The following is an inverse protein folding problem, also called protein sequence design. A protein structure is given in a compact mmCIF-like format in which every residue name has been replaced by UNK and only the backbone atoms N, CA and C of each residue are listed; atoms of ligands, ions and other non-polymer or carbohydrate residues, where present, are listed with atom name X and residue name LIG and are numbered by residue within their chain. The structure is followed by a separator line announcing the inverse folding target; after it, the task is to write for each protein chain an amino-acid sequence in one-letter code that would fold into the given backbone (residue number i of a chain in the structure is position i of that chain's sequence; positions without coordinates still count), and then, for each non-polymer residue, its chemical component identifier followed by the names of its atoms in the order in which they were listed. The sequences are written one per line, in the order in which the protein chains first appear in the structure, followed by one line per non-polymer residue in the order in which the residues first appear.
data_IF_696048246648
#
_entry.id   IF_696048246648
#
_cell.length_a   1.000
_cell.length_b   1.000
_cell.length_c   1.000
_cell.angle_alpha   90.00
_cell.angle_beta   90.00
_cell.angle_gamma   90.00
#
_symmetry.space_group_name_H-M   'P 1'
#
loop_
_entity.id
_entity.type
_entity.pdbx_description
1 polymer ?
#
# COMPACT_ATOMS: atom_id res chain seq x y z
N UNK A 1 -21.96 4.36 -8.52
CA UNK A 1 -23.02 3.06 -7.78
C UNK A 1 -22.16 2.27 -6.60
N UNK A 2 -22.72 1.80 -5.59
CA UNK A 2 -22.14 1.03 -4.52
C UNK A 2 -23.01 -0.45 -4.81
N UNK A 3 -21.75 -1.48 -4.71
CA UNK A 3 -22.32 -2.90 -5.08
C UNK A 3 -21.90 -3.67 -3.85
N UNK A 4 -22.66 -4.70 -4.01
CA UNK A 4 -22.51 -5.79 -2.76
C UNK A 4 -22.62 -7.16 -3.39
N UNK A 5 -21.47 -7.68 -4.28
CA UNK A 5 -21.67 -8.88 -4.63
C UNK A 5 -21.78 -8.63 -6.63
N UNK A 6 -23.24 -8.90 -6.74
CA UNK A 6 -23.50 -8.70 -8.05
C UNK A 6 -24.72 -7.40 -8.44
N UNK A 7 -25.02 -6.75 -7.14
CA UNK A 7 -26.34 -6.16 -6.99
C UNK A 7 -25.99 -4.59 -6.74
N UNK A 8 -26.39 -3.63 -7.62
CA UNK A 8 -26.24 -2.37 -6.83
C UNK A 8 -27.19 -2.03 -5.97
N UNK A 9 -26.14 -1.97 -4.20
CA UNK A 9 -26.86 -1.73 -3.57
C UNK A 9 -27.54 0.00 -3.41
N UNK A 10 -26.80 0.71 -3.83
CA UNK A 10 -27.23 2.44 -3.87
C UNK A 10 -26.47 2.83 -5.22
N UNK A 11 -27.28 3.88 -6.13
CA UNK A 11 -26.83 4.12 -6.91
C UNK A 11 -25.74 5.43 -6.50
N UNK A 12 -26.34 6.24 -5.80
CA UNK A 12 -25.64 7.35 -5.83
C UNK A 12 -25.08 7.33 -3.96
N UNK A 13 -24.18 6.79 -3.59
CA UNK A 13 -23.79 6.80 -1.82
C UNK A 13 -23.13 8.04 -2.00
N UNK A 14 -23.52 8.47 -0.44
CA UNK A 14 -22.56 9.56 -0.05
C UNK A 14 -21.45 9.12 0.52
N UNK A 15 -20.20 9.64 -0.39
CA UNK A 15 -19.00 9.04 -0.41
C UNK A 15 -17.96 9.28 0.96
N UNK A 16 -19.08 10.73 1.89
CA UNK A 16 -18.07 11.12 3.41
C UNK A 16 -18.14 9.75 3.59
N UNK A 17 -19.47 8.68 4.00
CA UNK A 17 -19.56 7.85 4.54
C UNK A 17 -18.98 6.47 4.52
N UNK A 18 -18.29 6.12 3.05
CA UNK A 18 -17.54 5.35 2.56
C UNK A 18 -16.95 4.34 3.61
N UNK A 19 -15.66 5.11 4.18
CA UNK A 19 -14.53 4.64 5.24
C UNK A 19 -15.40 3.88 5.95
N UNK A 20 -16.35 4.15 6.80
CA UNK A 20 -16.95 3.63 7.71
C UNK A 20 -17.87 2.66 7.54
N UNK A 21 -18.43 2.51 6.26
CA UNK A 21 -18.99 1.55 5.62
C UNK A 21 -18.41 0.29 5.24
N UNK A 22 -16.96 0.85 5.04
CA UNK A 22 -16.48 -0.22 4.09
C UNK A 22 -15.59 -0.66 5.77
N UNK A 23 -15.52 -0.42 7.22
CA UNK A 23 -14.82 -0.82 8.12
C UNK A 23 -16.20 -1.42 9.05
N UNK A 24 -17.20 -1.15 8.34
CA UNK A 24 -18.15 -1.91 8.92
C UNK A 24 -18.42 -3.34 8.10
N UNK A 25 -18.34 -3.34 6.94
CA UNK A 25 -18.45 -4.77 6.21
C UNK A 25 -16.88 -5.76 6.37
N UNK A 26 -16.07 -4.75 6.95
CA UNK A 26 -14.55 -5.86 6.66
C UNK A 26 -14.58 -6.45 8.51
N UNK A 27 -15.85 -5.67 9.49
CA UNK A 27 -15.38 -6.31 10.76
C UNK A 27 -16.37 -7.15 11.03
N UNK A 28 -17.75 -6.87 9.95
CA UNK A 28 -18.64 -7.91 9.96
C UNK A 28 -18.02 -9.40 9.19
N UNK A 29 -17.09 -8.84 8.70
CA UNK A 29 -16.76 -10.06 7.39
C UNK A 29 -15.44 -10.80 8.82
N UNK A 30 -14.29 -10.30 9.33
CA UNK A 30 -14.07 -10.36 10.40
C UNK A 30 -14.28 -11.88 11.58
N UNK A 31 -15.78 -10.89 12.08
CA UNK A 31 -16.76 -11.79 13.09
C UNK A 31 -16.83 -13.82 12.24
N UNK A 32 -17.44 -12.82 11.45
CA UNK A 32 -18.15 -14.44 10.21
C UNK A 32 -17.37 -15.10 10.39
N UNK A 33 -15.82 -15.09 9.73
CA UNK A 33 -14.29 -16.19 9.58
C UNK A 33 -13.51 -15.92 10.71
N UNK A 34 -13.99 -15.79 11.87
CA UNK A 34 -12.74 -15.71 13.15
C UNK A 34 -12.38 -16.98 13.50
N UNK A 35 -12.93 -18.19 13.24
CA UNK A 35 -12.95 -19.66 13.65
C UNK A 35 -12.32 -20.39 12.33
N UNK A 36 -12.27 -19.49 11.15
CA UNK A 36 -11.53 -20.16 10.19
C UNK A 36 -10.52 -19.07 9.55
N UNK A 37 -9.14 -19.46 8.55
CA UNK A 37 -8.29 -18.46 8.19
C UNK A 37 -9.69 -17.97 6.95
N UNK A 38 -8.68 -16.46 6.81
CA UNK A 38 -9.53 -15.71 5.93
C UNK A 38 -8.60 -14.83 5.16
N UNK A 39 -8.58 -14.32 3.93
CA UNK A 39 -8.10 -13.43 3.48
C UNK A 39 -9.25 -12.08 3.04
N UNK A 40 -8.47 -11.24 3.67
CA UNK A 40 -9.11 -9.73 3.65
C UNK A 40 -8.49 -8.79 2.84
N UNK A 41 -9.08 -8.15 0.99
CA UNK A 41 -8.45 -7.15 0.93
C UNK A 41 -9.15 -6.05 1.17
N UNK A 42 -8.69 -5.21 2.04
CA UNK A 42 -9.42 -3.67 2.14
C UNK A 42 -9.26 -2.81 1.22
N UNK A 43 -9.76 -2.03 0.09
CA UNK A 43 -9.04 -1.14 -1.18
C UNK A 43 -10.01 -0.13 -0.55
N UNK A 44 -10.02 0.95 0.76
CA UNK A 44 -9.86 2.23 0.66
C UNK A 44 -9.78 2.91 -0.41
N UNK A 45 -11.07 3.59 -0.81
CA UNK A 45 -11.21 4.77 -2.16
C UNK A 45 -9.81 5.80 -1.47
N UNK A 46 -10.11 6.19 -0.34
CA UNK A 46 -9.13 6.78 0.01
C UNK A 46 -7.41 6.84 -0.07
N UNK A 47 -7.19 7.77 -0.42
CA UNK A 47 -7.03 9.26 -0.66
C UNK A 47 -7.05 9.52 -2.18
N UNK A 48 -7.78 9.23 -2.92
CA UNK A 48 -8.11 9.56 -4.12
C UNK A 48 -9.20 10.38 -4.38
N UNK A 49 -8.86 11.48 -5.38
CA UNK A 49 -9.99 12.58 -5.86
C UNK A 49 -11.57 11.83 -6.36
N UNK A 50 -12.64 12.61 -6.04
CA UNK A 50 -12.78 13.69 -5.31
C UNK A 50 -12.43 13.19 -3.40
N UNK A 51 -12.01 14.18 -2.59
CA UNK A 51 -12.00 13.60 -1.58
C UNK A 51 -12.89 14.12 -0.60
N UNK A 52 -13.01 13.11 0.11
CA UNK A 52 -14.15 13.43 0.68
C UNK A 52 -14.17 12.39 2.31
N UNK A 53 -14.96 13.09 3.15
CA UNK A 53 -14.36 12.09 4.56
C UNK A 53 -15.67 12.63 5.36
N UNK A 54 -15.99 11.91 6.65
CA UNK A 54 -17.04 12.11 7.46
C UNK A 54 -16.49 13.52 8.34
N UNK A 55 -17.75 13.80 8.76
CA UNK A 55 -17.60 15.00 9.63
C UNK A 55 -16.56 15.53 10.50
N UNK A 56 -16.77 14.58 11.39
CA UNK A 56 -15.84 14.19 12.38
C UNK A 56 -14.09 14.39 12.21
N UNK A 57 -14.07 13.64 10.98
CA UNK A 57 -12.39 13.99 10.59
C UNK A 57 -12.39 15.53 9.94
N UNK A 58 -13.42 15.29 9.37
CA UNK A 58 -13.27 16.99 8.09
C UNK A 58 -12.54 18.55 9.51
N UNK A 59 -13.28 18.15 10.58
CA UNK A 59 -13.84 18.96 11.91
C UNK A 59 -12.46 18.93 12.38
N UNK A 60 -11.43 17.87 12.41
CA UNK A 60 -10.88 18.07 13.59
C UNK A 60 -9.16 17.57 12.60
N UNK A 61 -9.12 18.07 11.59
CA UNK A 61 -8.03 17.33 10.41
C UNK A 61 -7.33 19.26 10.20
N UNK A 62 -5.80 19.06 10.48
CA UNK A 62 -5.17 20.58 10.70
C UNK A 62 -4.63 20.31 8.78
N UNK A 63 -4.83 19.45 8.04
CA UNK A 63 -4.25 19.54 7.00
C UNK A 63 -5.68 18.99 5.83
N UNK A 64 -7.28 19.99 6.17
CA UNK A 64 -8.19 19.99 5.02
C UNK A 64 -8.65 18.73 4.58
N UNK A 65 -9.25 18.57 3.50
CA UNK A 65 -9.83 17.42 3.13
C UNK A 65 -9.33 16.09 3.37
N UNK A 66 -7.71 16.23 2.64
CA UNK A 66 -6.61 15.53 2.79
C UNK A 66 -6.62 14.63 4.12
N UNK A 67 -6.03 15.47 4.99
CA UNK A 67 -5.90 15.09 5.96
C UNK A 67 -6.65 14.66 6.54
N UNK A 68 -8.26 14.71 6.66
CA UNK A 68 -9.55 14.28 7.22
C UNK A 68 -9.57 12.84 6.23
N UNK A 69 -9.39 12.81 5.06
CA UNK A 69 -9.63 11.43 4.52
C UNK A 69 -8.02 10.29 5.09
N UNK A 70 -6.85 10.68 5.03
CA UNK A 70 -6.13 9.25 5.87
C UNK A 70 -6.36 9.33 7.37
N UNK A 71 -6.90 10.78 8.13
CA UNK A 71 -7.47 10.25 9.55
C UNK A 71 -8.52 9.41 9.46
N UNK A 72 -9.38 9.27 8.27
CA UNK A 72 -10.29 7.93 8.17
C UNK A 72 -9.81 6.45 7.95
N UNK A 73 -8.89 6.63 7.17
CA UNK A 73 -8.40 5.20 6.99
C UNK A 73 -7.20 4.86 8.31
N UNK A 74 -7.04 5.96 8.92
CA UNK A 74 -5.89 5.38 10.43
C UNK A 74 -7.19 4.69 11.38
N UNK A 75 -8.44 5.65 11.61
CA UNK A 75 -9.53 5.03 12.10
C UNK A 75 -10.03 4.02 11.90
N UNK A 76 -10.44 3.64 10.43
CA UNK A 76 -10.58 2.28 10.08
C UNK A 76 -9.83 1.44 10.42
N UNK A 77 -8.25 1.40 10.60
CA UNK A 77 -7.28 0.75 10.93
C UNK A 77 -7.30 0.27 12.55
N UNK A 78 -7.47 1.49 12.90
CA UNK A 78 -7.55 1.34 14.90
C UNK A 78 -8.59 -0.01 14.96
N UNK A 79 -10.16 0.47 14.09
CA UNK A 79 -10.93 -0.53 14.48
C UNK A 79 -10.99 -2.13 14.32
N UNK A 80 -10.01 -2.06 13.26
CA UNK A 80 -9.99 -3.53 12.98
C UNK A 80 -8.88 -4.36 13.85
N UNK A 81 -8.12 -3.31 14.53
CA UNK A 81 -6.70 -3.69 15.03
C UNK A 81 -7.59 -4.49 16.82
N UNK A 82 -8.56 -3.36 17.17
CA UNK A 82 -9.11 -3.85 18.46
C UNK A 82 -10.24 -5.00 18.11
N UNK A 83 -10.95 -4.80 16.97
CA UNK A 83 -11.82 -5.58 16.30
C UNK A 83 -11.15 -7.76 16.52
N UNK A 84 -9.72 -7.63 15.95
CA UNK A 84 -9.24 -8.81 16.21
C UNK A 84 -8.52 -8.98 17.46
N UNK A 85 -8.21 -8.04 18.71
CA UNK A 85 -7.69 -7.96 19.81
C UNK A 85 -8.88 -8.86 20.25
N UNK A 86 -10.15 -8.24 20.56
CA UNK A 86 -11.78 -8.53 21.31
C UNK A 86 -11.57 -10.07 20.71
N UNK A 87 -11.69 -10.34 19.56
CA UNK A 87 -12.07 -12.11 19.06
C UNK A 87 -10.64 -13.31 19.23
N UNK A 88 -9.97 -12.33 20.15
CA UNK A 88 -8.57 -13.16 20.36
C UNK A 88 -7.68 -13.39 19.39
N UNK A 89 -7.40 -13.37 17.90
CA UNK A 89 -6.90 -13.60 16.94
C UNK A 89 -5.91 -12.58 16.77
N UNK A 90 -5.23 -11.57 17.44
CA UNK A 90 -4.18 -10.83 16.69
C UNK A 90 -3.19 -11.46 16.01
N UNK A 91 -2.67 -11.93 17.29
CA UNK A 91 -1.34 -12.78 17.19
C UNK A 91 -1.64 -13.93 16.36
N UNK A 92 -2.48 -14.13 15.25
CA UNK A 92 -2.66 -15.32 14.79
C UNK A 92 -3.04 -14.42 12.96
N UNK A 93 -3.27 -13.35 13.28
CA UNK A 93 -3.42 -12.58 11.75
C UNK A 93 -2.32 -11.32 11.47
N UNK A 94 -2.23 -11.67 10.33
CA UNK A 94 -1.08 -10.40 9.55
C UNK A 94 -1.92 -9.81 9.07
N UNK A 95 -1.50 -8.40 9.41
CA UNK A 95 -2.01 -7.22 8.77
C UNK A 95 -0.71 -6.29 7.61
N UNK A 96 -1.15 -6.24 6.49
CA UNK A 96 -0.30 -5.05 5.69
C UNK A 96 -1.42 -4.23 5.06
N UNK A 97 -0.28 -2.56 5.32
CA UNK A 97 -0.70 -1.49 5.15
C UNK A 97 -0.15 -1.23 3.99
N UNK A 98 -0.68 -0.61 3.04
CA UNK A 98 0.18 -0.19 2.01
C UNK A 98 -0.40 0.74 1.23
N UNK A 99 0.03 1.54 0.25
CA UNK A 99 -0.57 2.39 -0.67
C UNK A 99 -0.28 2.05 -2.07
N UNK A 100 -1.05 2.07 -3.19
CA UNK A 100 -0.77 1.65 -4.75
C UNK A 100 0.27 2.65 -5.68
N UNK A 101 -0.17 3.63 -4.82
CA UNK A 101 1.46 4.85 -5.60
C UNK A 101 1.40 6.26 -4.77
N UNK A 102 2.05 6.97 -5.12
CA UNK A 102 3.24 8.08 -4.11
C UNK A 102 1.99 9.35 -4.72
N UNK A 103 1.69 10.24 -3.77
CA UNK A 103 0.91 11.32 -3.84
C UNK A 103 0.83 11.87 -4.75
N UNK A 104 -0.03 12.58 -5.43
CA UNK A 104 -0.72 13.39 -6.48
C UNK A 104 0.09 14.66 -6.70
N UNK A 105 0.11 14.98 -5.39
CA UNK A 105 0.48 16.73 -4.75
C UNK A 105 -0.22 17.46 -5.38
N UNK A 106 -0.37 18.40 -6.39
CA UNK A 106 -0.98 19.50 -7.37
C UNK A 106 -1.96 20.26 -6.07
N UNK A 107 -1.46 20.79 -5.40
CA UNK A 107 -2.47 21.61 -4.26
C UNK A 107 -3.39 20.90 -3.51
N UNK A 108 -3.49 19.47 -3.59
CA UNK A 108 -4.45 18.83 -3.08
C UNK A 108 -4.12 18.16 -1.75
N UNK A 109 -3.27 18.77 -0.88
CA UNK A 109 -2.71 18.10 0.26
C UNK A 109 -1.81 17.24 0.50
N UNK A 110 -1.58 16.57 0.00
CA UNK A 110 -0.51 15.09 -0.06
C UNK A 110 0.93 15.74 -0.27
N UNK A 111 1.73 14.64 0.47
CA UNK A 111 2.82 15.05 0.79
C UNK A 111 3.68 13.63 0.10
N UNK A 112 5.14 13.63 -0.67
CA UNK A 112 6.12 12.26 -0.53
C UNK A 112 6.89 12.73 -0.08
N UNK A 113 7.08 13.40 0.87
CA UNK A 113 8.28 13.62 1.37
C UNK A 113 9.75 14.48 0.91
N UNK A 114 10.46 13.85 1.02
CA UNK A 114 11.98 14.32 0.31
C UNK A 114 11.91 13.16 -1.09
N UNK A 115 11.06 12.42 -1.35
CA UNK A 115 10.90 11.95 -3.23
C UNK A 115 10.26 12.81 -3.69
N UNK A 116 11.56 13.03 -5.39
CA UNK A 116 10.95 13.45 -6.30
C UNK A 116 9.71 13.02 -6.85
N UNK A 117 9.14 13.47 -7.73
CA UNK A 117 7.62 13.38 -8.57
C UNK A 117 6.11 12.94 -7.95
N UNK A 118 5.74 12.91 -7.80
CA UNK A 118 4.10 12.78 -8.02
C UNK A 118 3.76 10.90 -8.90
N UNK A 119 2.81 10.63 -7.95
CA UNK A 119 1.65 9.86 -8.92
C UNK A 119 1.71 9.59 -10.31
N UNK A 120 1.52 8.72 -11.55
CA UNK A 120 1.81 8.84 -12.83
C UNK A 120 3.45 8.90 -13.05
N UNK A 121 4.55 8.23 -12.56
CA UNK A 121 5.81 9.14 -12.49
C UNK A 121 6.66 8.23 -11.83
N UNK A 122 7.67 7.66 -12.93
CA UNK A 122 8.85 6.83 -12.22
C UNK A 122 9.80 7.06 -11.26
N UNK A 123 9.69 8.74 -10.75
CA UNK A 123 10.23 9.07 -10.28
C UNK A 123 10.11 8.19 -8.67
N UNK A 124 10.79 8.55 -7.37
CA UNK A 124 10.67 7.67 -6.36
C UNK A 124 9.04 8.44 -5.44
N UNK A 125 8.93 9.36 -5.60
CA UNK A 125 7.78 9.94 -5.09
C UNK A 125 6.79 9.28 -5.81
N UNK A 126 6.71 8.96 -6.85
CA UNK A 126 5.25 8.15 -7.85
C UNK A 126 5.88 7.06 -7.44
N UNK A 127 6.93 6.04 -7.30
CA UNK A 127 6.73 4.34 -7.11
C UNK A 127 6.65 4.13 -5.66
N UNK A 128 7.53 4.72 -5.03
CA UNK A 128 8.20 4.56 -3.93
C UNK A 128 6.71 4.70 -2.50
N UNK A 129 6.24 3.97 -2.50
CA UNK A 129 5.08 3.95 -0.97
C UNK A 129 5.17 3.18 0.66
N UNK A 130 4.32 3.64 1.27
CA UNK A 130 4.40 3.16 2.35
C UNK A 130 3.97 1.78 2.48
N UNK A 131 4.90 1.18 3.26
CA UNK A 131 3.96 -0.92 3.50
C UNK A 131 4.19 -1.03 5.39
N UNK A 132 3.95 -1.35 5.62
CA UNK A 132 3.95 -1.80 7.23
C UNK A 132 3.29 -2.98 7.35
N UNK A 133 4.04 -3.88 7.74
CA UNK A 133 3.09 -5.58 7.93
C UNK A 133 3.69 -5.59 9.55
N UNK A 134 2.17 -5.98 10.10
CA UNK A 134 2.14 -6.04 11.24
C UNK A 134 1.83 -7.66 11.64
N UNK A 135 2.53 -8.00 12.73
CA UNK A 135 2.29 -9.05 12.80
C UNK A 135 2.76 -10.03 14.49
N UNK A 136 1.93 -9.76 15.48
CA UNK A 136 2.83 -9.54 16.71
C UNK A 136 3.03 -10.82 17.16
N UNK A 137 3.67 -11.61 17.73
CA UNK A 137 4.85 -12.75 18.50
C UNK A 137 5.76 -12.95 17.44
N UNK A 138 5.79 -12.66 15.70
CA UNK A 138 6.36 -13.29 14.51
C UNK A 138 7.34 -12.08 14.26
N UNK A 139 6.88 -11.05 14.19
CA UNK A 139 7.34 -9.41 13.59
C UNK A 139 7.78 -8.63 14.87
N UNK A 140 9.22 -8.19 15.17
CA UNK A 140 9.60 -7.56 15.95
C UNK A 140 9.22 -5.87 15.80
N UNK A 141 8.90 -5.39 16.74
CA UNK A 141 7.96 -4.47 16.75
C UNK A 141 9.32 -3.12 16.68
N UNK A 142 8.91 -2.04 15.49
CA UNK A 142 9.49 -1.06 15.46
C UNK A 142 11.16 -1.34 14.20
N UNK A 143 10.89 -2.82 13.71
CA UNK A 143 12.13 -3.32 12.90
C UNK A 143 11.72 -2.68 11.41
N UNK A 144 12.74 -2.10 10.88
CA UNK A 144 12.60 -1.59 9.42
C UNK A 144 13.78 -2.49 8.29
N UNK A 145 13.15 -2.28 7.16
CA UNK A 145 14.28 -2.70 6.25
C UNK A 145 14.32 -1.47 5.07
N UNK A 146 15.29 -1.79 4.05
CA UNK A 146 15.84 -1.31 3.03
C UNK A 146 15.50 -1.49 1.99
N UNK A 147 15.04 -3.19 1.99
CA UNK A 147 15.61 -4.36 1.22
C UNK A 147 14.12 -3.74 -0.26
N UNK A 148 14.86 -3.97 -1.49
CA UNK A 148 13.40 -3.67 -2.18
C UNK A 148 12.73 -4.54 -2.40
N UNK A 149 11.10 -4.01 -2.56
CA UNK A 149 9.88 -4.80 -2.62
C UNK A 149 9.24 -4.19 -3.51
N UNK A 150 8.14 -4.72 -4.30
CA UNK A 150 7.06 -4.49 -4.69
C UNK A 150 5.94 -5.13 -4.35
N UNK A 151 4.76 -4.72 -4.46
CA UNK A 151 2.86 -5.15 -4.54
C UNK A 151 3.28 -6.73 -4.89
N UNK A 152 3.71 -6.70 -5.87
CA UNK A 152 3.83 -7.96 -6.44
C UNK A 152 4.47 -9.21 -5.90
N UNK A 153 5.44 -9.26 -4.88
CA UNK A 153 5.94 -10.02 -4.34
C UNK A 153 5.09 -10.61 -2.78
N UNK A 154 4.00 -9.80 -2.45
CA UNK A 154 2.68 -9.89 -1.69
C UNK A 154 2.44 -11.88 -2.16
N UNK A 155 1.79 -11.86 -3.20
CA UNK A 155 1.54 -12.88 -3.89
C UNK A 155 2.55 -14.39 -4.10
N UNK A 156 3.88 -14.33 -4.17
CA UNK A 156 4.22 -15.58 -3.93
C UNK A 156 4.79 -15.73 -2.39
N UNK A 157 5.10 -14.68 -1.67
CA UNK A 157 4.94 -14.88 0.13
C UNK A 157 4.36 -15.00 0.26
N UNK A 158 3.11 -14.47 0.71
CA UNK A 158 1.70 -15.12 1.00
C UNK A 158 1.40 -16.79 1.13
N UNK A 159 1.50 -16.92 -0.76
CA UNK A 159 1.25 -18.54 -1.00
C UNK A 159 2.53 -19.40 -0.46
N UNK A 160 3.51 -19.26 -0.41
CA UNK A 160 4.53 -19.77 0.17
C UNK A 160 4.53 -20.09 1.97
N UNK A 161 3.78 -18.79 2.01
CA UNK A 161 3.42 -18.53 4.26
C UNK A 161 2.32 -20.00 4.19
N UNK A 162 1.67 -19.91 3.45
CA UNK A 162 0.36 -20.65 3.81
C UNK A 162 0.54 -21.96 2.95
N UNK A 163 1.69 -23.09 2.71
CA UNK A 163 1.79 -23.56 1.85
C UNK A 163 1.00 -23.66 0.37
N UNK A 164 0.82 -22.52 0.30
CA UNK A 164 -0.06 -22.74 -1.69
C UNK A 164 0.61 -23.36 -2.50
N UNK A 165 -0.12 -23.28 -3.88
CA UNK A 165 0.15 -23.06 -4.99
C UNK A 165 0.24 -21.95 -5.86
N UNK A 166 1.08 -21.50 -6.22
CA UNK A 166 1.02 -20.75 -7.35
C UNK A 166 0.98 -21.03 -8.78
N UNK A 167 -0.15 -19.44 -9.29
CA UNK A 167 -0.58 -19.99 -10.71
C UNK A 167 0.33 -20.51 -11.71
N UNK A 168 0.39 -21.48 -12.56
CA UNK A 168 0.78 -21.96 -13.66
C UNK A 168 1.78 -20.81 -14.61
N UNK A 169 0.93 -19.62 -14.81
CA UNK A 169 1.83 -18.93 -15.78
C UNK A 169 2.76 -18.22 -14.61
N UNK A 170 4.01 -17.68 -15.47
CA UNK A 170 4.92 -16.61 -14.99
C UNK A 170 4.44 -15.71 -14.03
N UNK A 171 5.12 -15.15 -13.11
CA UNK A 171 4.47 -14.03 -12.47
C UNK A 171 6.37 -13.32 -12.30
N UNK A 172 5.81 -11.89 -12.03
CA UNK A 172 6.96 -11.01 -11.53
C UNK A 172 7.04 -10.37 -10.45
N UNK A 173 6.37 -11.43 -9.30
CA UNK A 173 6.79 -10.96 -8.07
C UNK A 173 7.73 -12.48 -7.86
N UNK A 174 8.52 -11.89 -6.85
CA UNK A 174 9.20 -12.66 -5.98
C UNK A 174 9.67 -13.10 -4.60
N UNK A 175 8.97 -14.51 -4.21
CA UNK A 175 9.00 -15.07 -3.19
C UNK A 175 10.19 -14.17 -1.98
N UNK A 176 9.42 -13.55 -0.99
CA UNK A 176 10.07 -12.65 0.13
C UNK A 176 9.59 -12.95 1.34
N UNK A 177 8.88 -14.28 2.20
CA UNK A 177 8.37 -14.36 3.16
C UNK A 177 9.43 -13.97 4.03
N UNK A 178 10.38 -14.47 4.40
CA UNK A 178 11.67 -13.85 5.38
C UNK A 178 11.42 -12.74 5.57
N UNK A 179 11.97 -11.79 4.26
CA UNK A 179 11.72 -10.59 4.40
C UNK A 179 10.56 -9.84 5.32
N UNK A 180 9.36 -10.01 4.42
CA UNK A 180 7.78 -9.73 4.86
C UNK A 180 6.94 -10.35 6.39
N UNK A 181 7.86 -11.39 6.79
CA UNK A 181 6.92 -11.87 7.75
C UNK A 181 8.26 -12.82 8.93
N UNK A 182 9.32 -12.28 9.18
CA UNK A 182 10.28 -12.13 9.66
C UNK A 182 11.28 -10.79 10.15
N UNK A 183 12.38 -11.43 10.87
CA UNK A 183 13.47 -10.23 11.01
C UNK A 183 14.50 -10.01 10.65
N UNK A 184 14.28 -10.52 8.87
CA UNK A 184 14.93 -10.55 8.12
C UNK A 184 15.43 -9.19 7.48
N UNK A 185 16.18 -8.85 6.79
CA UNK A 185 16.00 -7.53 6.12
C UNK A 185 16.76 -7.31 5.10
N UNK A 186 17.27 -8.47 4.24
CA UNK A 186 17.62 -8.74 2.82
C UNK A 186 16.52 -8.98 1.77
N UNK A 187 16.52 -8.27 0.81
CA UNK A 187 15.46 -8.37 -0.29
C UNK A 187 16.42 -9.35 -0.88
N UNK A 188 15.66 -10.44 -1.55
CA UNK A 188 16.19 -10.95 -3.26
C UNK A 188 15.75 -10.33 -4.02
N UNK A 189 15.49 -8.77 -4.47
CA UNK A 189 15.58 -8.33 -5.41
C UNK A 189 16.55 -7.07 -5.34
N UNK A 190 17.44 -6.80 -5.93
CA UNK A 190 18.36 -6.44 -6.90
C UNK A 190 18.11 -4.92 -7.70
N UNK A 191 17.45 -5.90 -8.58
CA UNK A 191 16.83 -4.99 -10.21
C UNK A 191 15.41 -4.83 -9.82
N UNK A 192 15.16 -3.48 -10.52
CA UNK A 192 13.93 -3.34 -10.70
C UNK A 192 13.80 -2.55 -12.04
N UNK A 193 12.79 -2.61 -12.93
CA UNK A 193 12.53 -1.45 -14.35
C UNK A 193 11.27 -1.02 -13.79
N UNK A 194 11.44 0.18 -14.40
CA UNK A 194 10.28 1.05 -14.46
C UNK A 194 9.55 1.34 -15.84
N UNK A 195 8.63 1.14 -16.10
CA UNK A 195 7.71 1.40 -17.21
C UNK A 195 6.77 2.57 -17.10
N UNK A 196 6.34 3.78 -18.34
CA UNK A 196 5.18 4.58 -18.68
C UNK A 196 4.30 3.88 -19.56
N UNK A 197 3.89 3.43 -19.78
CA UNK A 197 3.08 2.32 -19.91
C UNK A 197 4.08 1.16 -21.35
N UNK A 198 4.29 1.67 -22.52
CA UNK A 198 5.04 0.51 -23.00
C UNK A 198 6.59 1.47 -23.36
N UNK A 199 6.73 2.40 -22.44
CA UNK A 199 8.13 3.05 -22.53
C UNK A 199 9.04 3.09 -21.24
N UNK A 200 10.34 2.18 -21.43
CA UNK A 200 11.60 2.26 -20.11
C UNK A 200 11.83 3.29 -20.20
N UNK A 201 11.22 4.05 -19.09
CA UNK A 201 11.64 5.11 -18.20
C UNK A 201 13.05 4.74 -17.34
N UNK A 202 13.03 3.94 -16.62
CA UNK A 202 13.95 3.64 -15.78
C UNK A 202 14.48 2.28 -15.03
N UNK A 203 15.84 2.11 -14.47
CA UNK A 203 16.30 0.79 -14.43
C UNK A 203 17.17 1.45 -12.94
N UNK A 204 16.64 0.33 -11.65
CA UNK A 204 17.42 -0.11 -10.44
C UNK A 204 18.13 -0.98 -10.04
N UNK A 205 19.33 -0.57 -9.85
CA UNK A 205 20.21 -1.50 -9.63
C UNK A 205 20.88 -1.60 -7.61
N UNK A 206 20.11 -2.02 -7.04
CA UNK A 206 20.16 -2.10 -5.82
C UNK A 206 19.98 -0.26 -5.34
N UNK A 207 21.01 0.74 -4.96
CA UNK A 207 21.04 1.87 -4.74
C UNK A 207 21.10 2.44 -5.81
N UNK A 208 21.71 2.50 -7.37
CA UNK A 208 21.43 3.11 -8.15
C UNK A 208 20.31 3.06 -9.24
N UNK A 209 19.82 4.52 -9.79
CA UNK A 209 18.28 4.46 -10.50
C UNK A 209 19.39 5.35 -11.64
N UNK A 210 19.04 4.84 -12.61
CA UNK A 210 19.46 4.97 -14.05
C UNK A 210 18.04 5.74 -14.56
N UNK A 211 17.90 7.27 -15.20
CA UNK A 211 16.75 7.38 -15.82
C UNK A 211 17.33 7.33 -17.19
N UNK A 212 16.53 6.56 -17.98
CA UNK A 212 16.36 7.03 -19.60
C UNK A 212 15.85 7.61 -20.39
N UNK A 213 14.83 7.69 -20.10
CA UNK A 213 13.27 8.08 -20.73
C UNK A 213 12.53 9.27 -19.37
N UNK A 214 11.83 10.18 -19.78
CA UNK A 214 10.75 11.07 -19.25
C UNK A 214 9.93 11.88 -20.16
N UNK A 215 8.60 11.37 -19.71
CA UNK A 215 7.53 11.82 -20.20
C UNK A 215 7.58 12.07 -22.44
N UNK A 216 8.03 11.19 -22.82
CA UNK A 216 8.98 10.86 -24.07
C UNK A 216 10.27 11.24 -24.14
N UNK A 217 11.02 12.01 -23.67
CA UNK A 217 12.10 12.63 -24.02
C UNK A 217 13.02 11.66 -23.22
N UNK A 218 14.14 11.55 -24.05
CA UNK A 218 15.62 10.80 -23.63
C UNK A 218 16.23 11.61 -22.55
N UNK A 219 16.65 11.28 -21.85
CA UNK A 219 17.55 11.27 -20.39
C UNK A 219 18.56 10.17 -20.49
N UNK A 220 19.79 10.70 -19.09
CA UNK A 220 20.48 9.99 -19.55
C UNK A 220 21.13 10.39 -17.92
N UNK A 221 20.16 10.26 -16.67
CA UNK A 221 20.52 10.38 -15.35
C UNK A 221 20.68 9.33 -14.58
N UNK A 222 21.56 9.47 -14.17
CA UNK A 222 22.44 8.59 -13.02
C UNK A 222 22.21 8.78 -11.08
N UNK A 223 21.43 8.32 -10.29
CA UNK A 223 21.36 8.89 -9.05
C UNK A 223 21.92 7.44 -8.10
N UNK A 224 22.28 8.14 -7.10
CA UNK A 224 22.37 6.94 -5.91
C UNK A 224 21.69 7.12 -4.78
N UNK A 225 20.11 6.54 -4.60
CA UNK A 225 19.09 6.88 -3.65
C UNK A 225 19.60 6.49 -2.49
N UNK A 226 20.66 6.07 -1.91
CA UNK A 226 21.33 5.91 -0.38
C UNK A 226 21.68 7.38 -0.23
N UNK A 227 22.28 8.30 -1.06
CA UNK A 227 22.74 9.30 -0.51
C UNK A 227 22.45 10.58 -1.28
N UNK A 228 21.48 10.07 -2.27
CA UNK A 228 20.37 10.99 -3.03
C UNK A 228 18.39 10.52 -3.57
N UNK A 229 18.15 10.46 -2.08
CA UNK A 229 17.04 9.99 -2.12
C UNK A 229 15.63 10.76 -3.22
N UNK A 230 16.54 12.02 -2.83
CA UNK A 230 15.54 12.86 -3.77
C UNK A 230 15.56 13.09 -5.37
N UNK A 231 16.97 12.52 -6.08
CA UNK A 231 16.73 12.49 -7.46
C UNK A 231 17.09 13.47 -7.55
N UNK A 232 18.41 14.50 -7.26
CA UNK A 232 18.44 16.02 -7.76
C UNK A 232 19.92 15.64 -8.49
#
# INVERSE_FOLDING_TARGET
PLIRDKEVIQEQPDQRSIAERYTEDAVNFIRHNSENPFFLYLAHMQVHLPLYAAEKFVNESENGDYGACVASIDWSTSVIFDELKELGIDENTIVIFASDNGSRLQNQGGSNGDLRGRKGQTWEGGQRVPCIIRWPGKIEQGSESDGITTTMDFLPSITKLIEGKLPSNKIDGIEMSNLFFSNETISKRDLFIYYNEDDLEAIRYKNWKLHLKKEGEEIKELYDLKNDIGEK
#
